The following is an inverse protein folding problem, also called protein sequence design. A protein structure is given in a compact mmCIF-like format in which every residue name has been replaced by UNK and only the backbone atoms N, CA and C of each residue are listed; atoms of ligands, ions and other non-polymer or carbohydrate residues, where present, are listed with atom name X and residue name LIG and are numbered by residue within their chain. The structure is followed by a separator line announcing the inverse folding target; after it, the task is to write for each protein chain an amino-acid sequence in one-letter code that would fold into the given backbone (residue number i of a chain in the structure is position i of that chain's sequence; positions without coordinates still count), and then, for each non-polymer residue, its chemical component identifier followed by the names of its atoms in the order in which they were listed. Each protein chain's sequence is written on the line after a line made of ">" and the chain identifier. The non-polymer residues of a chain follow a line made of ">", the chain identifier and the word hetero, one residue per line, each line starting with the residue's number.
data_IF_602913677086
#
_entry.id   IF_602913677086
#
_cell.length_a   1.000
_cell.length_b   1.000
_cell.length_c   1.000
_cell.angle_alpha   90.00
_cell.angle_beta   90.00
_cell.angle_gamma   90.00
#
_symmetry.space_group_name_H-M   'P 1'
#
loop_
_entity.id
_entity.type
_entity.pdbx_description
1 polymer ?
#
# COMPACT_ATOMS: atom_id res chain seq x y z
N UNK A 1 -26.21 -1.13 38.22
CA UNK A 1 -27.01 -1.24 36.67
C UNK A 1 -27.02 -0.35 35.84
N UNK A 2 -27.11 0.34 35.84
CA UNK A 2 -27.20 1.86 34.49
C UNK A 2 -25.56 2.48 34.45
N UNK A 3 -24.81 1.73 35.28
CA UNK A 3 -23.29 2.25 35.31
C UNK A 3 -22.37 1.40 34.28
N UNK A 4 -22.77 0.49 34.37
CA UNK A 4 -22.14 -0.79 33.09
C UNK A 4 -22.88 -0.60 31.97
N UNK A 5 -24.05 0.11 31.09
CA UNK A 5 -24.35 0.13 29.93
C UNK A 5 -24.22 1.56 29.63
N UNK A 6 -23.39 2.76 30.40
CA UNK A 6 -23.09 3.57 30.05
C UNK A 6 -21.83 3.41 29.26
N UNK A 7 -21.02 2.50 30.04
CA UNK A 7 -19.36 1.81 29.86
C UNK A 7 -19.20 1.14 28.54
N UNK A 8 -20.27 0.28 28.87
CA UNK A 8 -20.41 -0.89 27.18
C UNK A 8 -20.69 0.37 25.73
N UNK A 9 -21.63 1.34 25.90
CA UNK A 9 -21.85 2.37 24.62
C UNK A 9 -20.45 3.27 24.38
N UNK A 10 -19.98 3.42 25.55
CA UNK A 10 -18.99 4.26 25.13
C UNK A 10 -17.78 3.33 24.09
N UNK A 11 -17.46 2.01 24.89
CA UNK A 11 -16.48 1.01 24.22
C UNK A 11 -17.23 1.08 22.91
N UNK A 12 -18.01 0.44 22.67
CA UNK A 12 -18.87 0.22 21.10
C UNK A 12 -18.61 1.59 20.27
N UNK A 13 -18.86 3.08 20.62
CA UNK A 13 -19.00 3.94 20.05
C UNK A 13 -16.93 4.37 19.71
N UNK A 14 -16.32 4.13 20.68
CA UNK A 14 -15.17 4.16 20.33
C UNK A 14 -14.63 3.15 19.02
N UNK A 15 -14.95 2.07 19.14
CA UNK A 15 -15.03 1.24 18.63
C UNK A 15 -15.02 1.24 16.89
N UNK A 16 -16.30 1.81 17.18
CA UNK A 16 -17.28 2.18 15.63
C UNK A 16 -16.37 3.67 15.02
N UNK A 17 -15.78 4.15 15.98
CA UNK A 17 -15.43 5.41 15.28
C UNK A 17 -13.96 4.90 14.47
N UNK A 18 -13.20 4.59 14.67
CA UNK A 18 -11.40 3.29 14.93
C UNK A 18 -11.90 2.87 13.57
N UNK A 19 -12.77 2.14 13.42
CA UNK A 19 -13.10 1.28 12.05
C UNK A 19 -13.61 2.02 11.20
N UNK A 20 -14.15 3.46 11.26
CA UNK A 20 -14.59 4.19 10.13
C UNK A 20 -13.58 4.75 9.73
N UNK A 21 -12.49 5.41 11.13
CA UNK A 21 -10.91 5.82 10.24
C UNK A 21 -10.30 5.21 9.24
N UNK A 22 -10.11 3.63 9.49
CA UNK A 22 -9.57 2.82 8.65
C UNK A 22 -9.68 2.71 7.28
N UNK A 23 -11.48 2.75 6.71
CA UNK A 23 -11.96 2.82 5.86
C UNK A 23 -11.52 3.68 4.59
N UNK A 24 -10.53 4.99 5.09
CA UNK A 24 -10.36 6.30 4.37
C UNK A 24 -9.56 5.72 3.37
N UNK A 25 -9.65 5.16 1.88
CA UNK A 25 -8.84 4.11 1.07
C UNK A 25 -8.19 5.24 0.65
N UNK A 26 -6.58 5.39 0.83
CA UNK A 26 -5.74 6.16 0.14
C UNK A 26 -5.73 6.19 -1.41
N UNK A 27 -6.05 7.47 -1.65
CA UNK A 27 -5.66 7.28 -3.37
C UNK A 27 -4.26 6.93 -3.55
N UNK A 28 -3.95 6.19 -4.50
CA UNK A 28 -2.74 5.45 -4.83
C UNK A 28 -1.70 7.18 -5.09
N UNK A 29 -0.48 6.60 -4.48
CA UNK A 29 0.54 7.79 -5.38
C UNK A 29 1.15 6.94 -6.50
N UNK A 30 1.22 8.09 -7.94
CA UNK A 30 1.57 7.25 -9.67
C UNK A 30 3.23 8.03 -9.54
N UNK A 31 4.16 7.09 -9.62
CA UNK A 31 4.95 6.95 -10.16
C UNK A 31 5.71 6.48 -11.64
N UNK A 32 5.70 7.25 -12.51
CA UNK A 32 5.91 7.25 -13.97
C UNK A 32 7.31 6.98 -14.38
N UNK A 33 7.95 6.49 -14.80
CA UNK A 33 9.27 6.44 -15.29
C UNK A 33 9.15 5.46 -16.50
N UNK A 34 10.00 6.39 -17.04
CA UNK A 34 10.21 6.44 -18.80
C UNK A 34 11.65 6.36 -18.97
N UNK A 35 12.12 5.09 -19.63
CA UNK A 35 13.73 5.13 -20.13
C UNK A 35 13.85 5.26 -21.87
N UNK A 36 13.96 6.08 -22.52
CA UNK A 36 14.50 5.91 -23.78
C UNK A 36 14.93 5.27 -24.43
N UNK A 37 14.56 4.54 -25.60
CA UNK A 37 15.65 3.48 -26.28
C UNK A 37 15.97 2.17 -25.49
N UNK A 38 15.25 2.03 -24.52
CA UNK A 38 15.51 1.19 -23.62
C UNK A 38 14.96 -0.64 -24.21
N UNK A 39 16.37 -1.50 -24.79
CA UNK A 39 15.62 -2.66 -25.25
C UNK A 39 15.24 -3.57 -24.39
N UNK A 40 14.10 -4.69 -25.04
CA UNK A 40 13.75 -5.85 -24.06
C UNK A 40 14.96 -6.42 -23.32
N UNK A 41 15.73 -7.24 -24.32
CA UNK A 41 16.84 -7.66 -23.83
C UNK A 41 18.06 -7.26 -23.29
N UNK A 42 17.65 -6.16 -22.37
CA UNK A 42 18.68 -5.47 -21.44
C UNK A 42 18.32 -5.82 -20.17
N UNK A 43 17.10 -6.03 -19.79
CA UNK A 43 16.56 -5.96 -18.74
C UNK A 43 17.10 -7.78 -17.91
N UNK A 44 17.67 -7.53 -16.85
CA UNK A 44 17.40 -8.76 -16.12
C UNK A 44 16.99 -9.85 -15.91
N UNK A 45 15.50 -9.31 -15.52
CA UNK A 45 14.03 -9.93 -15.25
C UNK A 45 13.75 -10.26 -16.83
N UNK A 46 14.03 -9.61 -17.73
CA UNK A 46 13.58 -9.92 -19.32
C UNK A 46 14.64 -11.22 -19.54
N UNK A 47 16.22 -11.71 -18.78
CA UNK A 47 16.99 -12.86 -19.52
C UNK A 47 18.43 -12.20 -19.51
N UNK A 48 18.43 -11.29 -20.19
CA UNK A 48 20.06 -10.10 -20.46
C UNK A 48 20.75 -10.34 -19.22
N UNK A 49 21.80 -10.78 -19.68
CA UNK A 49 23.11 -11.28 -18.26
C UNK A 49 24.36 -9.97 -18.71
N UNK A 50 24.25 -9.50 -19.39
CA UNK A 50 25.43 -8.42 -19.82
C UNK A 50 25.25 -7.28 -18.71
N UNK A 51 24.18 -6.51 -18.67
CA UNK A 51 23.51 -5.41 -17.82
C UNK A 51 23.07 -5.63 -16.46
N UNK A 52 23.38 -5.52 -15.30
CA UNK A 52 22.49 -5.77 -14.02
C UNK A 52 22.09 -4.68 -13.86
N UNK A 53 21.13 -4.74 -13.55
CA UNK A 53 19.97 -4.06 -13.07
C UNK A 53 18.97 -4.76 -12.14
N UNK A 54 19.67 -4.82 -11.08
CA UNK A 54 19.51 -4.93 -9.19
C UNK A 54 18.27 -4.13 -8.73
N UNK A 55 18.01 -2.80 -9.20
CA UNK A 55 16.81 -2.21 -8.57
C UNK A 55 15.49 -2.63 -9.23
N UNK A 56 15.69 -3.07 -9.95
CA UNK A 56 14.31 -3.88 -11.50
C UNK A 56 13.89 -5.15 -11.16
N UNK A 57 15.14 -5.90 -10.59
CA UNK A 57 14.89 -7.17 -11.06
C UNK A 57 14.43 -7.85 -9.19
N UNK A 58 13.31 -7.32 -8.43
CA UNK A 58 13.24 -7.77 -7.43
C UNK A 58 11.52 -8.29 -7.25
#
# INVERSE_FOLDING_TARGET
>A
MKKNWICRCMVLAIISIYCAASIADRKPNILLIVADDLGYADLGFQGGKDIPTPALNA
#
